data_IF_408572587065
#
_entry.id   IF_408572587065
#
_cell.length_a   1.000
_cell.length_b   1.000
_cell.length_c   1.000
_cell.angle_alpha   90.00
_cell.angle_beta   90.00
_cell.angle_gamma   90.00
#
_symmetry.space_group_name_H-M   'P 1'
#
loop_
_entity.id
_entity.type
_entity.pdbx_description
1 polymer ?
#
# COMPACT_ATOMS: atom_id res chain seq x y z
N UNK A 1 14.81 26.98 -5.50
CA UNK A 1 13.51 26.64 -6.05
C UNK A 1 13.36 26.17 -7.38
N UNK A 2 13.94 26.60 -8.64
CA UNK A 2 14.24 26.03 -9.67
C UNK A 2 14.49 24.53 -9.99
N UNK A 3 15.84 24.67 -9.75
CA UNK A 3 16.57 23.13 -8.91
C UNK A 3 15.65 21.83 -8.44
N UNK A 4 15.13 22.23 -7.08
CA UNK A 4 14.18 21.31 -6.61
C UNK A 4 12.91 20.59 -7.62
N UNK A 5 12.37 22.02 -8.68
CA UNK A 5 11.43 21.41 -9.69
C UNK A 5 11.65 20.73 -10.69
N UNK A 6 13.07 21.11 -10.83
CA UNK A 6 13.87 20.24 -12.06
C UNK A 6 14.19 18.71 -11.59
N UNK A 7 14.15 18.53 -10.33
CA UNK A 7 14.65 17.18 -9.47
C UNK A 7 12.95 16.57 -9.38
N UNK A 8 12.05 17.35 -9.35
CA UNK A 8 10.96 16.69 -8.67
C UNK A 8 9.96 16.66 -9.82
N UNK A 9 10.78 17.06 -11.31
CA UNK A 9 10.08 16.90 -12.96
C UNK A 9 10.43 15.40 -12.92
N UNK A 10 11.85 15.43 -13.20
CA UNK A 10 12.44 14.26 -13.37
C UNK A 10 12.45 12.92 -12.80
N UNK A 11 12.46 13.37 -11.27
CA UNK A 11 11.93 11.44 -10.99
C UNK A 11 10.00 11.64 -11.08
N UNK A 12 9.26 12.10 -11.21
CA UNK A 12 7.96 12.42 -11.88
C UNK A 12 7.86 11.52 -13.14
N UNK A 13 8.90 11.85 -13.67
CA UNK A 13 9.38 11.31 -15.28
C UNK A 13 9.69 9.79 -15.46
N UNK A 14 10.86 9.83 -14.14
CA UNK A 14 11.31 8.57 -14.29
C UNK A 14 10.13 7.18 -13.64
N UNK A 15 9.39 7.76 -12.34
CA UNK A 15 8.38 6.91 -11.90
C UNK A 15 7.73 6.46 -13.16
N UNK A 16 6.85 7.56 -13.80
CA UNK A 16 6.31 7.32 -14.77
C UNK A 16 6.17 6.19 -16.04
N UNK A 17 7.60 6.57 -16.50
CA UNK A 17 8.34 5.97 -17.36
C UNK A 17 8.60 3.94 -17.22
N UNK A 18 8.45 3.96 -15.78
CA UNK A 18 8.56 2.47 -15.29
C UNK A 18 9.96 1.19 -15.40
N UNK A 19 10.73 2.72 -16.13
CA UNK A 19 12.26 1.48 -16.50
C UNK A 19 13.28 1.26 -15.48
N UNK A 20 13.49 2.50 -14.58
CA UNK A 20 13.75 2.23 -13.09
C UNK A 20 13.06 1.89 -12.15
N UNK A 21 13.54 1.05 -11.17
CA UNK A 21 12.94 0.88 -10.29
C UNK A 21 12.90 1.72 -9.42
N UNK A 22 11.64 2.07 -8.33
CA UNK A 22 10.72 3.49 -7.99
C UNK A 22 11.70 3.79 -6.94
N UNK A 23 11.88 3.05 -6.39
CA UNK A 23 13.38 2.62 -4.96
C UNK A 23 14.49 3.98 -4.92
N UNK A 24 14.88 3.30 -6.41
CA UNK A 24 16.00 3.74 -7.20
C UNK A 24 16.29 5.11 -7.16
N UNK A 25 14.94 5.40 -8.23
CA UNK A 25 14.59 6.57 -8.42
C UNK A 25 14.62 7.81 -7.10
N UNK A 26 14.12 6.96 -6.44
CA UNK A 26 13.43 8.42 -5.04
C UNK A 26 14.96 7.99 -4.62
N UNK A 27 15.78 7.19 -4.21
CA UNK A 27 17.11 7.51 -3.27
C UNK A 27 18.33 8.03 -4.28
N UNK A 28 17.88 7.98 -5.67
CA UNK A 28 18.91 9.56 -6.43
C UNK A 28 18.47 10.65 -6.33
N UNK A 29 17.09 11.05 -6.04
CA UNK A 29 16.58 12.00 -5.85
C UNK A 29 17.10 12.85 -5.24
N UNK A 30 16.84 11.79 -3.63
CA UNK A 30 17.52 12.64 -2.55
C UNK A 30 18.71 12.78 -2.01
N UNK A 31 19.98 12.21 -2.56
CA UNK A 31 20.92 12.26 -3.21
C UNK A 31 21.70 13.39 -3.96
N UNK A 32 21.03 13.91 -5.08
CA UNK A 32 20.52 15.49 -5.92
C UNK A 32 20.54 16.15 -5.16
N UNK A 33 19.47 15.99 -4.02
CA UNK A 33 19.41 17.23 -3.31
C UNK A 33 20.23 17.60 -2.24
N UNK A 34 21.05 16.31 -1.71
CA UNK A 34 21.53 16.88 -0.79
C UNK A 34 23.12 17.48 -1.70
N UNK A 35 23.35 17.00 -2.15
CA UNK A 35 24.62 17.35 -3.60
C UNK A 35 25.00 18.64 -3.77
N UNK A 36 23.34 18.99 -4.25
CA UNK A 36 22.95 20.24 -5.01
C UNK A 36 22.68 21.33 -3.11
N UNK A 37 23.09 21.16 -1.96
CA UNK A 37 22.79 21.94 -0.94
C UNK A 37 21.78 22.50 -0.76
N UNK A 38 20.42 21.41 -0.94
CA UNK A 38 18.80 21.58 -1.29
C UNK A 38 18.57 21.73 0.42
N UNK A 39 19.15 20.04 0.53
CA UNK A 39 18.63 19.86 2.17
C UNK A 39 19.88 19.68 2.86
N UNK A 40 19.92 19.63 3.81
CA UNK A 40 21.25 19.04 4.49
C UNK A 40 20.85 17.60 4.90
N UNK A 41 22.05 16.38 5.24
CA UNK A 41 21.32 15.30 5.15
C UNK A 41 20.81 14.91 6.73
N UNK A 42 20.75 15.66 7.83
CA UNK A 42 19.71 15.96 8.55
C UNK A 42 18.34 15.65 8.21
N UNK A 43 18.10 16.73 7.68
CA UNK A 43 16.59 17.08 7.04
C UNK A 43 16.55 15.83 6.01
N UNK A 44 17.14 15.27 4.87
CA UNK A 44 16.97 14.17 3.70
C UNK A 44 16.75 13.05 4.80
N UNK A 45 17.44 12.68 5.60
CA UNK A 45 16.96 11.33 6.61
C UNK A 45 16.22 11.50 7.29
N UNK A 46 15.76 12.78 7.74
CA UNK A 46 14.32 12.82 8.81
C UNK A 46 12.97 12.27 8.27
N UNK A 47 12.69 12.17 6.79
CA UNK A 47 11.38 11.17 6.17
C UNK A 47 11.78 9.86 6.96
N UNK A 48 12.85 9.03 6.75
CA UNK A 48 13.10 7.85 7.26
C UNK A 48 12.28 7.63 9.17
N UNK A 49 12.51 9.07 9.78
CA UNK A 49 11.96 8.61 11.03
C UNK A 49 10.95 9.39 11.17
N UNK A 50 9.99 9.49 10.38
CA UNK A 50 8.52 9.93 10.22
C UNK A 50 8.12 8.46 10.93
N UNK A 51 7.02 9.13 12.20
CA UNK A 51 5.92 8.01 13.09
C UNK A 51 5.64 7.00 11.80
N UNK A 52 4.64 7.84 10.73
CA UNK A 52 3.93 7.01 9.69
C UNK A 52 5.00 5.85 8.95
N UNK A 53 6.32 6.16 8.47
CA UNK A 53 6.73 5.93 8.16
C UNK A 53 7.77 3.89 8.35
N UNK A 54 7.73 4.41 9.96
CA UNK A 54 8.32 3.74 11.05
C UNK A 54 6.76 3.01 11.46
N UNK A 55 5.71 2.78 11.41
CA UNK A 55 4.29 2.16 11.19
C UNK A 55 4.20 1.61 10.00
N UNK A 56 4.34 2.07 8.95
CA UNK A 56 4.23 1.59 7.61
C UNK A 56 4.80 0.31 7.67
N UNK A 57 6.52 0.28 8.09
CA UNK A 57 7.63 -0.91 8.53
C UNK A 57 6.97 -1.81 9.19
N UNK A 58 6.53 -1.20 10.34
CA UNK A 58 6.04 -1.90 11.10
C UNK A 58 4.90 -3.04 10.60
N UNK A 59 3.61 -2.59 9.95
CA UNK A 59 2.68 -3.20 9.27
C UNK A 59 3.07 -4.19 7.93
N UNK A 60 4.15 -3.96 7.75
CA UNK A 60 4.60 -4.89 6.31
C UNK A 60 4.90 -6.22 6.81
N UNK A 61 6.02 -5.65 8.21
CA UNK A 61 6.34 -7.40 8.59
C UNK A 61 4.98 -8.11 9.23
N UNK A 62 3.94 -7.23 9.84
CA UNK A 62 3.26 -8.07 10.14
C UNK A 62 2.21 -8.20 8.95
N UNK A 63 1.85 -8.50 8.25
CA UNK A 63 1.63 -8.57 6.81
C UNK A 63 2.50 -9.95 6.48
N UNK A 64 3.88 -9.28 6.44
CA UNK A 64 4.57 -10.76 5.96
C UNK A 64 4.49 -11.62 6.98
N UNK A 65 3.97 -12.05 8.14
CA UNK A 65 3.88 -12.83 8.88
C UNK A 65 2.58 -13.63 8.82
N UNK A 66 1.66 -12.67 8.39
CA UNK A 66 0.51 -13.06 7.98
C UNK A 66 0.43 -14.25 6.96
N UNK A 67 1.11 -13.90 6.21
CA UNK A 67 1.68 -14.41 4.89
C UNK A 67 2.59 -15.93 4.91
N UNK A 68 3.39 -15.55 5.94
CA UNK A 68 4.66 -16.89 6.09
C UNK A 68 3.62 -17.51 7.21
N UNK A 69 2.66 -17.53 8.10
CA UNK A 69 2.06 -18.54 8.93
C UNK A 69 0.52 -18.83 8.34
N UNK A 70 0.10 -18.79 6.80
CA UNK A 70 -0.55 -19.48 6.33
C UNK A 70 -1.97 -18.51 6.80
N UNK A 71 -1.90 -17.76 7.95
CA UNK A 71 -3.25 -17.37 7.95
C UNK A 71 -3.90 -16.28 6.82
N UNK A 72 -3.44 -16.00 6.01
CA UNK A 72 -3.65 -15.18 4.79
C UNK A 72 -4.15 -16.39 3.66
N UNK A 73 -3.91 -17.49 3.54
CA UNK A 73 -4.72 -18.62 2.88
C UNK A 73 -5.77 -19.23 3.66
N UNK A 74 -5.36 -19.25 5.03
CA UNK A 74 -6.72 -19.68 5.77
C UNK A 74 -8.04 -18.91 5.61
N UNK A 75 -7.81 -17.52 5.85
CA UNK A 75 -9.02 -16.23 5.31
C UNK A 75 -9.49 -16.22 3.83
N UNK A 76 -8.44 -16.39 2.96
CA UNK A 76 -8.84 -16.27 1.40
C UNK A 76 -9.48 -17.33 1.31
N UNK A 77 -9.59 -18.73 1.63
CA UNK A 77 -10.36 -19.84 1.50
C UNK A 77 -11.82 -19.63 1.95
N UNK A 78 -11.84 -19.16 3.38
CA UNK A 78 -13.58 -18.77 4.01
C UNK A 78 -13.91 -17.75 2.82
N UNK A 79 -13.08 -16.83 2.31
CA UNK A 79 -13.70 -15.62 1.82
C UNK A 79 -14.34 -16.30 -0.01
N UNK A 80 -13.43 -17.40 -0.36
CA UNK A 80 -13.54 -17.95 -1.37
C UNK A 80 -14.85 -18.73 -1.45
N UNK A 81 -14.81 -19.83 -0.30
CA UNK A 81 -16.51 -20.14 -0.38
C UNK A 81 -17.38 -19.58 -0.11
N UNK A 82 -17.71 -18.25 1.14
CA UNK A 82 -18.66 -17.39 0.97
C UNK A 82 -18.90 -16.77 -0.61
N UNK A 83 -18.06 -16.38 -1.42
CA UNK A 83 -18.11 -15.58 -2.64
C UNK A 83 -18.31 -16.69 -3.55
N UNK A 84 -17.97 -18.16 -3.50
CA UNK A 84 -18.39 -19.36 -4.67
C UNK A 84 -17.49 -19.02 -5.74
N UNK A 85 -18.49 -18.99 -6.99
CA UNK A 85 -17.80 -19.26 -8.38
C UNK A 85 -17.86 -17.17 -8.78
N UNK A 86 -18.64 -16.51 -8.34
CA UNK A 86 -18.81 -15.32 -8.57
C UNK A 86 -17.99 -14.53 -8.04
N UNK A 87 -16.68 -13.64 -9.58
CA UNK A 87 -16.15 -13.06 -9.15
C UNK A 87 -16.63 -11.41 -8.57
N UNK A 88 -17.93 -11.29 -9.05
CA UNK A 88 -18.52 -10.30 -8.22
C UNK A 88 -18.57 -10.20 -6.85
N UNK A 89 -19.23 -11.37 -6.52
CA UNK A 89 -19.95 -11.39 -5.16
C UNK A 89 -18.34 -11.29 -4.43
N UNK A 90 -17.59 -11.93 -4.51
CA UNK A 90 -16.38 -11.77 -3.56
C UNK A 90 -15.59 -10.65 -3.86
N UNK A 91 -15.38 -9.59 -5.27
CA UNK A 91 -15.48 -8.30 -4.89
C UNK A 91 -16.02 -7.51 -3.86
N UNK A 92 -17.55 -7.79 -4.16
CA UNK A 92 -18.09 -6.78 -2.83
C UNK A 92 -17.94 -7.54 -1.63
N UNK A 93 -17.64 -8.47 -1.22
CA UNK A 93 -17.33 -9.10 0.31
C UNK A 93 -15.98 -9.05 0.20
N UNK A 94 -15.33 -8.06 0.16
CA UNK A 94 -13.45 -7.67 0.34
C UNK A 94 -13.77 -6.78 0.18
N UNK A 95 -14.29 -5.66 -0.37
CA UNK A 95 -15.14 -4.45 -0.36
C UNK A 95 -15.57 -4.00 1.04
N UNK A 96 -16.57 -4.62 1.48
CA UNK A 96 -17.41 -4.85 2.73
C UNK A 96 -16.38 -4.93 4.11
N UNK A 97 -15.98 -5.92 3.66
CA UNK A 97 -14.87 -6.49 5.12
C UNK A 97 -13.65 -5.64 5.10
N UNK A 98 -13.28 -5.08 4.22
CA UNK A 98 -12.30 -3.61 4.05
C UNK A 98 -12.95 -2.34 4.89
N UNK A 99 -14.02 -1.91 4.38
CA UNK A 99 -14.35 -0.38 4.55
C UNK A 99 -15.12 -0.40 6.08
N UNK A 100 -15.74 -1.83 6.57
CA UNK A 100 -15.60 -2.44 7.89
C UNK A 100 -14.22 -2.51 9.11
N UNK A 101 -13.50 -2.81 8.48
CA UNK A 101 -12.22 -3.14 9.35
C UNK A 101 -11.16 -1.59 8.98
N UNK A 102 -11.39 -0.48 7.31
CA UNK A 102 -11.34 0.68 7.64
C UNK A 102 -12.32 1.72 8.81
N UNK A 103 -12.97 1.46 9.22
CA UNK A 103 -14.19 2.21 9.94
C UNK A 103 -13.59 2.02 11.42
N UNK A 104 -12.48 1.42 12.17
CA UNK A 104 -12.13 1.23 13.11
C UNK A 104 -10.38 1.37 12.82
N UNK A 105 -10.12 1.50 11.90
CA UNK A 105 -8.75 1.49 11.68
C UNK A 105 -8.03 2.48 10.79
N UNK A 106 -6.74 2.95 10.84
CA UNK A 106 -6.46 4.22 9.97
C UNK A 106 -6.44 3.33 8.36
N UNK A 107 -6.57 4.20 7.36
CA UNK A 107 -6.75 3.69 6.06
C UNK A 107 -5.39 3.06 5.66
N UNK A 108 -4.22 4.02 5.75
CA UNK A 108 -3.12 2.99 5.57
C UNK A 108 -2.93 1.79 6.60
N UNK A 109 -3.57 1.42 7.85
CA UNK A 109 -3.40 0.64 8.26
C UNK A 109 -3.95 -0.53 7.85
N UNK A 110 -5.72 -0.33 7.28
CA UNK A 110 -6.20 -1.54 6.93
C UNK A 110 -5.93 -1.82 5.20
N UNK A 111 -5.13 -1.03 4.66
CA UNK A 111 -4.80 -1.65 3.23
C UNK A 111 -3.32 -2.65 3.14
N UNK A 112 -2.60 -1.89 4.15
CA UNK A 112 -1.54 -2.88 4.49
C UNK A 112 -1.80 -4.05 5.26
N UNK A 113 -3.03 -4.23 5.96
CA UNK A 113 -3.08 -5.64 6.91
C UNK A 113 -4.03 -6.79 5.88
N UNK A 114 -5.14 -5.77 4.88
CA UNK A 114 -5.52 -6.66 3.98
C UNK A 114 -4.59 -6.88 2.71
N UNK A 115 -3.52 -6.17 2.30
CA UNK A 115 -3.05 -6.69 1.38
C UNK A 115 -2.37 -8.10 0.74
N UNK A 116 -1.61 -8.82 1.83
CA UNK A 116 -1.60 -10.01 2.21
C UNK A 116 -2.87 -10.87 1.63
N UNK A 117 -3.97 -10.55 2.12
CA UNK A 117 -5.23 -11.69 2.12
C UNK A 117 -5.34 -11.53 0.80
N UNK A 118 -5.91 -10.31 0.33
CA UNK A 118 -5.88 -9.73 -1.10
C UNK A 118 -5.42 -10.32 -1.76
N UNK A 119 -4.40 -10.28 -2.00
CA UNK A 119 -2.83 -11.10 -2.86
C UNK A 119 -2.98 -12.09 -2.91
N UNK A 120 -2.94 -13.57 -1.64
CA UNK A 120 -3.35 -14.81 -1.62
C UNK A 120 -3.89 -15.05 -2.02
N UNK A 121 -5.61 -14.21 -1.78
CA UNK A 121 -7.06 -14.60 -2.28
C UNK A 121 -7.01 -14.70 -3.95
N UNK A 122 -6.35 -13.57 -4.37
CA UNK A 122 -6.47 -13.26 -6.06
C UNK A 122 -5.69 -14.66 -6.60
N UNK A 123 -4.45 -14.99 -6.14
CA UNK A 123 -3.78 -16.05 -6.49
C UNK A 123 -4.32 -17.30 -6.61
N UNK A 124 -5.12 -17.67 -5.90
CA UNK A 124 -5.60 -18.84 -5.43
C UNK A 124 -7.08 -18.62 -6.17
N UNK A 125 -7.88 -17.81 -6.54
CA UNK A 125 -8.77 -17.44 -7.65
C UNK A 125 -8.25 -17.40 -8.79
N UNK A 126 -6.95 -17.76 -8.88
CA UNK A 126 -6.65 -17.19 -10.11
C UNK A 126 -6.71 -15.97 -11.04
N UNK A 127 -7.07 -15.12 -10.62
CA UNK A 127 -7.24 -13.59 -11.12
C UNK A 127 -6.13 -12.29 -10.69
N UNK A 128 -5.62 -11.72 -11.47
CA UNK A 128 -4.84 -10.70 -11.37
C UNK A 128 -5.18 -10.24 -10.29
N UNK A 129 -4.49 -9.85 -9.07
CA UNK A 129 -4.44 -9.05 -7.95
C UNK A 129 -4.81 -7.24 -7.94
N UNK A 130 -3.91 -7.18 -9.18
CA UNK A 130 -4.16 -5.63 -9.53
C UNK A 130 -6.02 -5.32 -10.07
N UNK A 131 -6.47 -5.83 -10.19
CA UNK A 131 -8.20 -5.87 -10.18
C UNK A 131 -8.95 -5.63 -8.65
N UNK A 132 -8.08 -5.64 -7.90
CA UNK A 132 -8.30 -5.73 -6.29
C UNK A 132 -8.13 -4.59 -5.33
N UNK A 133 -6.55 -4.41 -5.73
CA UNK A 133 -5.86 -3.23 -4.88
C UNK A 133 -6.40 -1.89 -4.78
N UNK A 134 -6.97 -1.34 -6.24
CA UNK A 134 -7.21 -0.22 -6.14
C UNK A 134 -8.96 0.19 -5.29
N UNK A 135 -9.90 -0.63 -5.80
CA UNK A 135 -10.80 -0.89 -5.31
C UNK A 135 -10.76 -0.96 -3.76
N UNK A 136 -9.59 -1.74 -3.01
CA UNK A 136 -9.51 -1.76 -1.78
C UNK A 136 -8.65 -0.62 -1.06
N UNK A 137 -8.19 0.09 -1.74
CA UNK A 137 -7.79 1.48 -1.41
C UNK A 137 -9.63 2.46 -0.97
N UNK A 138 -10.00 2.25 -2.27
CA UNK A 138 -11.08 3.18 -1.54
C UNK A 138 -12.20 2.70 -0.73
N UNK A 139 -12.02 1.40 -0.84
CA UNK A 139 -13.21 0.96 0.27
C UNK A 139 -12.53 0.84 1.54
N UNK A 140 -11.15 0.83 2.22
CA UNK A 140 -10.33 1.44 3.23
C UNK A 140 -10.86 3.31 3.60
N UNK A 141 -11.09 3.89 2.36
CA UNK A 141 -10.54 5.13 2.75
C UNK A 141 -12.53 5.57 2.72
N UNK A 142 -13.00 4.91 1.98
CA UNK A 142 -14.58 5.13 2.71
C UNK A 142 -15.26 4.32 3.98
N UNK A 143 -14.72 3.55 4.47
CA UNK A 143 -14.31 3.10 5.68
C UNK A 143 -13.94 4.38 6.99
N UNK A 144 -12.73 4.86 6.33
CA UNK A 144 -12.38 5.57 6.96
C UNK A 144 -13.34 7.33 7.68
N UNK A 145 -14.12 7.30 6.19
CA UNK A 145 -15.08 8.37 6.26
C UNK A 145 -16.15 8.55 7.47
N UNK A 146 -16.31 6.70 7.36
CA UNK A 146 -17.74 6.73 8.11
C UNK A 146 -17.70 6.62 9.87
N UNK A 147 -16.06 6.94 10.40
CA UNK A 147 -15.93 6.87 11.51
C UNK A 147 -15.15 8.56 11.75
N UNK A 148 -14.67 9.09 10.59
CA UNK A 148 -13.55 10.26 11.17
C UNK A 148 -12.17 9.94 11.95
N UNK A 149 -11.64 8.82 11.73
CA UNK A 149 -10.78 7.66 12.33
C UNK A 149 -9.78 7.76 11.27
N UNK A 150 -10.51 7.58 10.18
CA UNK A 150 -9.09 7.30 9.24
C UNK A 150 -8.86 8.57 8.30
#
# INVERSE_FOLDING_TARGET
MITTLIILALSAVFFVNGKLRSDLAALCALVLLIVCNILTPEEALSGFSNPIVIMMVGLFVVGGAIFKTGLAKMISSKILRLAGKSELKLFILIMMVTAFIGAFVSNTGTVALMLPIVVSMAASANISPGRFLMPLAFASSMGGMATLIG
#
